data_IF_298632254913
#
_entry.id   IF_298632254913
#
_cell.length_a   1.000
_cell.length_b   1.000
_cell.length_c   1.000
_cell.angle_alpha   90.00
_cell.angle_beta   90.00
_cell.angle_gamma   90.00
#
_symmetry.space_group_name_H-M   'P 1'
#
loop_
_entity.id
_entity.type
_entity.pdbx_description
1 polymer ?
#
# COMPACT_ATOMS: atom_id res chain seq x y z
N UNK A 1 -13.50 9.86 11.29
CA UNK A 1 -12.64 9.42 10.63
C UNK A 1 -12.53 7.84 10.76
N UNK A 2 -12.78 7.19 9.96
CA UNK A 2 -12.60 6.07 9.45
C UNK A 2 -11.37 5.58 9.92
N UNK A 3 -10.94 4.15 10.98
CA UNK A 3 -9.73 3.86 11.49
C UNK A 3 -8.93 3.85 10.37
N UNK A 4 -9.29 2.78 9.51
CA UNK A 4 -8.72 2.28 8.38
C UNK A 4 -8.08 3.55 7.29
N UNK A 5 -8.93 4.52 7.01
CA UNK A 5 -8.87 5.83 6.10
C UNK A 5 -7.67 6.65 6.80
N UNK A 6 -7.38 6.25 8.40
CA UNK A 6 -6.83 6.98 8.86
C UNK A 6 -5.13 6.23 9.41
N UNK A 7 -5.53 4.97 9.19
CA UNK A 7 -4.07 3.75 8.70
C UNK A 7 -3.76 4.03 7.52
N UNK A 8 -4.62 4.42 6.25
CA UNK A 8 -3.86 4.29 5.17
C UNK A 8 -3.09 5.29 4.82
N UNK A 9 -3.68 6.93 5.59
CA UNK A 9 -3.12 8.17 5.24
C UNK A 9 -1.70 8.24 6.33
N UNK A 10 -1.76 7.15 6.94
CA UNK A 10 -0.08 7.06 7.52
C UNK A 10 0.74 6.81 7.26
N UNK A 11 -0.35 5.31 6.63
CA UNK A 11 1.32 4.51 5.58
C UNK A 11 1.48 5.20 4.32
N UNK A 12 0.53 6.27 3.39
CA UNK A 12 1.25 7.25 2.73
C UNK A 12 2.52 8.12 2.78
N UNK A 13 2.11 8.49 4.14
CA UNK A 13 3.43 9.47 4.87
C UNK A 13 4.61 8.88 5.23
N UNK A 14 4.26 7.08 5.01
CA UNK A 14 5.38 6.47 5.75
C UNK A 14 6.48 5.97 4.59
N UNK A 15 5.60 5.72 3.29
CA UNK A 15 6.38 5.15 1.73
C UNK A 15 7.00 6.76 1.25
N UNK A 16 5.88 7.96 1.55
CA UNK A 16 6.71 9.10 0.70
C UNK A 16 8.04 9.15 1.77
N UNK A 17 8.06 9.08 2.91
CA UNK A 17 9.09 9.23 3.66
C UNK A 17 10.82 8.79 3.08
N UNK A 18 9.87 6.82 3.02
CA UNK A 18 11.00 6.14 2.64
C UNK A 18 11.76 6.44 1.45
N UNK A 19 10.73 6.67 0.50
CA UNK A 19 10.71 6.90 -0.48
C UNK A 19 12.06 8.37 -0.61
N UNK A 20 12.30 8.96 -0.02
CA UNK A 20 13.15 10.29 0.02
C UNK A 20 14.83 9.22 0.03
N UNK A 21 15.04 8.12 0.41
CA UNK A 21 16.35 7.55 1.51
C UNK A 21 16.34 6.99 -0.20
N UNK A 22 16.22 6.52 -0.90
CA UNK A 22 16.55 5.73 -2.34
C UNK A 22 16.55 6.75 -3.62
N UNK A 23 17.56 6.14 -4.12
CA UNK A 23 17.79 6.98 -5.56
C UNK A 23 16.69 6.90 -6.14
N UNK A 24 15.94 7.80 -7.29
CA UNK A 24 14.59 7.44 -8.26
C UNK A 24 14.96 6.46 -9.25
N UNK A 25 16.47 5.93 -9.28
CA UNK A 25 16.22 4.91 -10.67
C UNK A 25 16.51 3.76 -10.10
N UNK A 26 16.08 3.52 -8.42
CA UNK A 26 17.00 2.40 -8.13
C UNK A 26 15.56 1.37 -7.98
N UNK A 27 15.14 -0.18 -8.14
CA UNK A 27 13.80 -0.81 -8.03
C UNK A 27 13.19 -0.89 -6.97
N UNK A 28 14.33 -0.55 -5.86
CA UNK A 28 13.15 -0.14 -4.74
C UNK A 28 12.12 0.77 -4.52
N UNK A 29 12.83 2.24 -5.01
CA UNK A 29 12.08 3.04 -5.44
C UNK A 29 10.93 3.08 -6.59
N UNK A 30 11.25 2.49 -7.43
CA UNK A 30 10.15 2.10 -8.50
C UNK A 30 9.30 1.56 -7.73
N UNK A 31 9.48 0.53 -7.27
CA UNK A 31 8.22 -0.50 -6.63
C UNK A 31 7.63 -0.01 -4.82
N UNK A 32 8.23 0.96 -4.47
CA UNK A 32 7.56 2.09 -3.27
C UNK A 32 6.54 3.00 -4.02
N UNK A 33 7.17 3.35 -5.31
CA UNK A 33 6.07 4.51 -5.73
C UNK A 33 4.97 3.65 -6.25
N UNK A 34 5.23 2.76 -6.61
CA UNK A 34 3.70 1.74 -7.56
C UNK A 34 3.05 1.80 -6.13
N UNK A 35 3.49 0.70 -4.94
CA UNK A 35 2.83 0.70 -3.75
C UNK A 35 1.96 2.13 -3.67
N UNK A 36 2.58 3.58 -3.43
CA UNK A 36 2.23 4.75 -2.99
C UNK A 36 0.89 4.84 -3.50
N UNK A 37 1.11 4.78 -5.21
CA UNK A 37 -0.19 5.14 -6.14
C UNK A 37 -1.37 3.58 -5.31
N UNK A 38 -1.11 2.42 -5.41
CA UNK A 38 -2.19 1.90 -4.80
C UNK A 38 -2.51 1.76 -3.47
N UNK A 39 -1.68 2.31 -2.20
CA UNK A 39 -2.34 2.75 -1.22
C UNK A 39 -2.99 3.76 -1.18
N UNK A 40 -2.70 4.75 -2.47
CA UNK A 40 -3.60 6.17 -2.57
C UNK A 40 -5.26 5.91 -2.80
N UNK A 41 -4.71 5.00 -3.97
CA UNK A 41 -6.52 4.83 -4.52
C UNK A 41 -7.42 3.93 -3.50
N UNK A 42 -6.97 3.14 -2.64
CA UNK A 42 -7.68 2.19 -1.82
C UNK A 42 -7.85 3.49 -0.73
N UNK A 43 -7.09 4.21 -0.22
CA UNK A 43 -7.96 5.81 1.14
C UNK A 43 -9.22 6.57 0.04
N UNK A 44 -8.69 6.76 -1.13
CA UNK A 44 -9.58 7.43 -1.87
C UNK A 44 -11.17 6.39 -1.60
N UNK A 45 -11.33 5.65 -2.32
CA UNK A 45 -12.07 4.23 -2.51
C UNK A 45 -12.69 4.56 -0.89
N UNK A 46 -11.95 4.48 -0.03
CA UNK A 46 -12.25 4.15 1.15
C UNK A 46 -13.50 5.69 1.77
N UNK A 47 -12.63 6.62 1.43
CA UNK A 47 -13.37 8.12 1.61
C UNK A 47 -14.55 8.62 0.83
N UNK A 48 -14.38 7.75 -0.70
CA UNK A 48 -15.20 8.67 -1.36
C UNK A 48 -17.11 7.53 -1.48
N UNK A 49 -17.09 6.32 -0.61
CA UNK A 49 -17.61 5.38 -1.02
C UNK A 49 -17.78 4.79 -2.60
N UNK A 50 -16.80 5.37 -3.89
CA UNK A 50 -17.05 5.42 -4.47
C UNK A 50 -16.08 3.68 -5.16
N UNK A 51 -16.05 3.01 -6.16
CA UNK A 51 -15.52 2.03 -6.52
C UNK A 51 -14.15 2.15 -7.48
N UNK A 52 -13.03 2.99 -7.01
CA UNK A 52 -12.48 2.97 -8.56
C UNK A 52 -11.98 1.50 -8.07
N UNK A 53 -11.56 0.83 -9.78
CA UNK A 53 -11.53 -0.36 -9.60
C UNK A 53 -9.97 -0.91 -9.38
N UNK A 54 -9.47 -0.84 -8.55
CA UNK A 54 -7.95 -1.59 -7.84
C UNK A 54 -8.44 -3.14 -7.58
N UNK A 55 -9.03 -3.67 -8.79
CA UNK A 55 -8.55 -5.44 -8.61
C UNK A 55 -6.93 -5.64 -8.26
N UNK A 56 -6.10 -5.72 -7.20
CA UNK A 56 -5.40 -6.37 -7.09
C UNK A 56 -5.00 -7.39 -6.15
N UNK A 57 -5.20 -9.03 -6.82
CA UNK A 57 -5.32 -9.67 -5.64
C UNK A 57 -4.17 -9.51 -4.17
N UNK A 58 -4.51 -10.51 -3.50
CA UNK A 58 -3.70 -10.15 -2.01
C UNK A 58 -2.07 -11.20 -2.44
N UNK A 59 -2.67 -12.15 -3.51
CA UNK A 59 -1.43 -13.26 -4.11
C UNK A 59 -0.46 -12.52 -4.83
N UNK A 60 -0.84 -11.25 -5.74
CA UNK A 60 -0.20 -10.70 -6.55
C UNK A 60 0.82 -9.58 -5.58
N UNK A 61 0.40 -9.26 -4.75
CA UNK A 61 1.30 -8.28 -3.57
C UNK A 61 2.12 -9.18 -3.44
N UNK A 62 2.49 -10.39 -2.60
CA UNK A 62 3.47 -10.89 -2.10
C UNK A 62 4.37 -11.28 -3.52
N UNK A 63 3.64 -11.25 -4.75
CA UNK A 63 4.89 -11.58 -5.69
C UNK A 63 5.32 -10.19 -6.32
N UNK A 64 4.56 -8.68 -6.39
CA UNK A 64 5.19 -7.78 -6.69
C UNK A 64 6.09 -6.86 -6.12
N UNK A 65 5.84 -6.86 -4.63
CA UNK A 65 7.41 -6.53 -3.78
C UNK A 65 8.29 -7.09 -4.46
N UNK A 66 8.41 -8.35 -4.31
CA UNK A 66 9.64 -9.70 -4.59
C UNK A 66 10.56 -9.51 -3.61
N UNK A 67 11.22 -10.61 -3.32
CA UNK A 67 11.97 -11.44 -2.07
C UNK A 67 12.82 -10.03 -1.77
N UNK A 68 13.68 -9.08 -2.60
CA UNK A 68 14.55 -8.11 -1.86
C UNK A 68 13.94 -7.09 -0.96
N UNK A 69 13.14 -6.75 -1.55
CA UNK A 69 11.92 -5.37 -0.50
C UNK A 69 11.82 -6.26 0.89
N UNK A 70 11.28 -6.98 1.01
CA UNK A 70 10.40 -7.83 1.96
C UNK A 70 11.47 -8.10 2.89
N UNK A 71 13.09 -8.83 2.52
CA UNK A 71 14.75 -8.42 3.01
C UNK A 71 14.60 -6.97 3.35
N UNK A 72 14.70 -5.97 2.75
CA UNK A 72 15.06 -4.87 2.67
C UNK A 72 14.15 -4.03 3.68
N UNK A 73 12.98 -4.27 3.44
CA UNK A 73 11.57 -2.80 4.37
C UNK A 73 10.78 -3.75 4.94
N UNK A 74 11.53 -4.57 5.95
CA UNK A 74 9.80 -5.78 6.21
C UNK A 74 8.76 -5.08 7.36
N UNK A 75 9.27 -3.91 8.12
CA UNK A 75 8.52 -3.38 8.49
C UNK A 75 7.28 -2.80 7.74
N UNK A 76 7.91 -2.00 6.16
CA UNK A 76 6.75 -1.39 6.14
C UNK A 76 5.85 -2.40 5.09
N UNK A 77 6.60 -3.43 4.64
CA UNK A 77 6.02 -4.15 3.92
C UNK A 77 4.89 -5.20 4.85
N UNK A 78 4.98 -5.40 5.94
CA UNK A 78 4.24 -5.80 7.16
C UNK A 78 2.72 -4.54 7.10
N UNK A 79 3.46 -3.06 7.00
CA UNK A 79 2.14 -2.07 7.35
C UNK A 79 1.50 -2.32 6.14
N UNK A 80 1.81 -2.50 4.86
CA UNK A 80 0.98 -2.67 3.80
C UNK A 80 0.42 -3.66 3.57
N UNK A 81 0.88 -4.64 4.41
CA UNK A 81 0.12 -5.87 4.09
C UNK A 81 -1.51 -6.23 4.90
N UNK A 82 -0.82 -5.69 6.37
CA UNK A 82 -1.98 -5.38 6.84
C UNK A 82 -2.93 -4.40 6.65
N UNK A 83 -2.58 -3.17 6.33
CA UNK A 83 -3.64 -2.13 5.56
C UNK A 83 -4.24 -2.53 4.30
N UNK A 84 -3.97 -3.77 3.69
CA UNK A 84 -4.29 -3.94 2.55
C UNK A 84 -5.46 -5.38 2.66
N UNK A 85 -4.99 -6.07 3.78
CA UNK A 85 -5.31 -7.49 4.20
C UNK A 85 -7.00 -6.59 4.96
N UNK A 86 -6.77 -5.43 5.60
CA UNK A 86 -8.09 -4.53 6.46
C UNK A 86 -9.41 -4.10 5.57
N UNK A 87 -8.41 -3.42 4.05
CA UNK A 87 -9.03 -3.05 3.04
C UNK A 87 -10.10 -4.00 2.35
N UNK A 88 -9.69 -5.23 1.95
CA UNK A 88 -10.14 -6.22 1.23
C UNK A 88 -10.97 -6.81 1.96
N UNK A 89 -11.16 -7.48 3.22
CA UNK A 89 -11.78 -7.32 4.67
C UNK A 89 -13.26 -6.49 4.60
N UNK A 90 -12.69 -5.05 4.26
CA UNK A 90 -14.07 -4.29 4.46
C UNK A 90 -15.15 -4.43 3.79
N UNK A 91 -14.17 -4.14 2.06
CA UNK A 91 -14.87 -4.46 0.53
C UNK A 91 -15.59 -5.58 0.59
N UNK A 92 -15.61 -6.84 1.30
CA UNK A 92 -16.60 -7.97 1.53
C UNK A 92 -17.72 -7.61 2.48
N UNK A 93 -16.87 -6.66 3.30
CA UNK A 93 -18.85 -6.92 3.99
C UNK A 93 -19.13 -5.46 3.66
N UNK A 94 -19.31 -4.53 2.76
CA UNK A 94 -20.10 -3.76 1.99
C UNK A 94 -21.14 -4.26 1.36
#
# INVERSE_FOLDING_TARGET
MDELIEKGLNLIKCIESTLTAYDIRSSINEKLSWELVGVQGMVEELNAHSSLTYELSPLDLNRDWGAAMVETLPELFAMVFEFRTAYENKKLNQ
#
